data_IF_405094683802
#
_entry.id   IF_405094683802
#
_cell.length_a   1.000
_cell.length_b   1.000
_cell.length_c   1.000
_cell.angle_alpha   90.00
_cell.angle_beta   90.00
_cell.angle_gamma   90.00
#
_symmetry.space_group_name_H-M   'P 1'
#
loop_
_entity.id
_entity.type
_entity.pdbx_description
1 polymer ?
#
# COMPACT_ATOMS: atom_id res chain seq x y z
N UNK A 1 -6.78 -1.00 -7.33
CA UNK A 1 -8.01 -0.49 -6.31
C UNK A 1 -8.86 0.71 -6.10
N UNK A 2 -8.14 2.02 -6.86
CA UNK A 2 -9.37 2.96 -6.65
C UNK A 2 -10.61 2.92 -7.83
N UNK A 3 -10.35 2.27 -9.15
CA UNK A 3 -11.69 1.53 -10.01
C UNK A 3 -11.95 0.47 -9.15
N UNK A 4 -12.29 0.16 -7.92
CA UNK A 4 -13.44 -0.49 -7.59
C UNK A 4 -13.01 -2.35 -7.67
N UNK A 5 -11.52 -2.14 -8.09
CA UNK A 5 -11.00 -3.85 -8.18
C UNK A 5 -10.28 -4.41 -6.83
N UNK A 6 -9.98 -5.48 -6.58
CA UNK A 6 -9.43 -6.31 -5.94
C UNK A 6 -8.17 -6.19 -5.97
N UNK A 7 -7.45 -6.32 -5.58
CA UNK A 7 -6.05 -6.28 -5.66
C UNK A 7 -4.82 -6.94 -4.74
N UNK A 8 -4.30 -7.53 -4.98
CA UNK A 8 -3.72 -9.06 -4.12
C UNK A 8 -2.03 -8.50 -4.52
N UNK A 9 -0.96 -8.99 -3.93
CA UNK A 9 0.71 -9.09 -4.27
C UNK A 9 1.33 -9.75 -2.79
N UNK A 10 1.57 -10.86 -3.73
CA UNK A 10 2.65 -12.18 -2.76
C UNK A 10 3.82 -12.00 -2.81
N UNK A 11 4.62 -11.56 -1.78
CA UNK A 11 6.45 -11.74 -1.72
C UNK A 11 6.37 -13.39 -2.19
N UNK A 12 7.00 -14.13 -2.86
CA UNK A 12 7.40 -15.04 -2.95
C UNK A 12 9.32 -15.17 -3.44
N UNK A 13 9.62 -16.73 -2.35
CA UNK A 13 10.80 -16.95 -2.10
C UNK A 13 11.46 -17.29 -0.76
N UNK A 14 12.67 -18.04 -1.04
CA UNK A 14 12.99 -19.02 0.13
C UNK A 14 13.55 -17.50 1.59
N UNK A 15 14.08 -18.13 2.42
CA UNK A 15 14.10 -17.58 3.72
C UNK A 15 15.60 -16.54 3.50
N UNK A 16 15.57 -15.75 3.73
CA UNK A 16 16.43 -14.39 3.52
C UNK A 16 16.52 -13.84 2.18
N UNK A 17 15.67 -13.85 0.89
CA UNK A 17 15.42 -13.75 -0.23
C UNK A 17 14.76 -12.58 -0.38
N UNK A 18 14.77 -11.62 0.87
CA UNK A 18 14.60 -10.22 0.79
C UNK A 18 12.63 -10.05 0.67
N UNK A 19 12.29 -10.94 0.64
CA UNK A 19 10.78 -11.02 1.17
C UNK A 19 10.30 -9.82 1.73
N UNK A 20 10.48 -9.68 3.04
CA UNK A 20 10.43 -8.70 4.38
C UNK A 20 10.98 -7.21 4.01
N UNK A 21 11.93 -7.08 3.18
CA UNK A 21 12.58 -6.03 2.66
C UNK A 21 11.86 -5.27 1.61
N UNK A 22 11.37 -6.08 0.78
CA UNK A 22 10.47 -5.70 -0.05
C UNK A 22 9.21 -5.47 -0.15
N UNK A 23 8.26 -5.74 0.54
CA UNK A 23 7.25 -5.81 1.25
C UNK A 23 7.08 -4.84 2.97
N UNK A 24 7.70 -4.81 3.96
CA UNK A 24 7.92 -3.90 4.48
C UNK A 24 9.25 -2.92 4.56
N UNK A 25 10.60 -3.18 4.07
CA UNK A 25 11.88 -2.36 4.00
C UNK A 25 12.31 -2.13 5.57
N UNK A 26 12.64 -1.44 5.28
CA UNK A 26 13.23 -0.77 6.91
C UNK A 26 13.18 0.72 7.04
N UNK A 27 13.49 1.32 8.19
CA UNK A 27 12.84 2.22 8.29
C UNK A 27 13.79 3.78 7.17
N UNK A 28 14.77 3.66 6.95
CA UNK A 28 15.49 4.13 6.38
C UNK A 28 15.31 3.96 4.88
N UNK A 29 14.87 3.06 4.50
CA UNK A 29 14.34 2.20 3.19
C UNK A 29 13.01 1.58 3.40
N UNK A 30 12.11 2.52 3.09
CA UNK A 30 10.78 1.79 3.61
C UNK A 30 10.28 1.04 2.21
N UNK A 31 9.62 -0.41 2.56
CA UNK A 31 9.11 -0.94 1.42
C UNK A 31 7.59 -0.39 0.77
N UNK A 32 7.39 -1.65 -0.11
CA UNK A 32 5.83 -1.47 -0.94
C UNK A 32 4.96 -1.11 0.31
N UNK A 33 4.75 -1.96 1.25
CA UNK A 33 3.54 -1.43 2.12
C UNK A 33 3.24 -0.09 3.18
N UNK A 34 4.20 0.69 3.58
CA UNK A 34 4.13 1.72 4.23
C UNK A 34 4.49 2.68 2.62
N UNK A 35 5.11 2.54 1.28
CA UNK A 35 4.78 3.54 0.71
C UNK A 35 3.54 3.01 0.25
N UNK A 36 2.54 2.57 -0.05
CA UNK A 36 1.56 2.16 -1.00
C UNK A 36 0.39 2.85 0.18
N UNK A 37 0.50 2.75 1.62
CA UNK A 37 -0.13 3.11 2.68
C UNK A 37 -0.12 4.81 2.29
N UNK A 38 0.78 5.51 2.39
CA UNK A 38 0.82 6.86 2.22
C UNK A 38 0.50 7.35 1.10
N UNK A 39 1.14 6.78 -0.36
CA UNK A 39 0.37 6.75 -1.74
C UNK A 39 -1.12 6.69 -1.78
N UNK A 40 -2.07 5.54 -0.91
CA UNK A 40 -3.34 6.13 -1.10
C UNK A 40 -3.96 6.73 -0.71
N UNK A 41 -3.38 7.22 1.23
CA UNK A 41 -4.12 8.48 1.44
C UNK A 41 -3.45 9.96 0.76
N UNK A 42 -2.39 9.82 0.27
CA UNK A 42 -2.13 10.79 -0.54
C UNK A 42 -3.27 11.07 -1.36
N UNK A 43 -3.82 10.35 -2.32
CA UNK A 43 -4.34 10.23 -3.49
C UNK A 43 -5.84 10.41 -2.94
N UNK A 44 -6.16 9.83 -1.56
CA UNK A 44 -7.56 10.32 -1.20
C UNK A 44 -7.79 11.19 -0.83
N UNK A 45 -6.85 12.44 -0.19
CA UNK A 45 -6.76 13.72 -0.17
C UNK A 45 -6.75 14.98 -1.05
N UNK A 46 -6.13 14.35 -2.40
CA UNK A 46 -5.86 15.19 -3.41
C UNK A 46 -7.25 15.18 -4.49
N UNK A 47 -8.15 13.59 -4.09
CA UNK A 47 -9.44 13.47 -4.63
C UNK A 47 -10.58 14.29 -4.37
N UNK A 48 -10.34 15.18 -3.21
CA UNK A 48 -11.56 15.86 -2.20
C UNK A 48 -12.28 16.98 -3.16
N UNK A 49 -12.91 16.85 -4.20
CA UNK A 49 -13.20 18.11 -5.57
C UNK A 49 -14.36 17.21 -5.85
N UNK A 50 -14.51 15.33 -5.61
CA UNK A 50 -15.71 14.88 -5.97
C UNK A 50 -16.17 14.06 -4.82
N UNK A 51 -17.63 14.20 -4.08
CA UNK A 51 -18.40 13.92 -3.36
C UNK A 51 -18.00 12.39 -3.49
N UNK A 52 -16.91 12.37 -3.07
CA UNK A 52 -16.13 10.68 -3.08
C UNK A 52 -16.16 10.69 -1.59
N UNK A 53 -16.30 9.49 -0.95
CA UNK A 53 -16.38 9.47 0.63
C UNK A 53 -15.35 8.21 0.91
N UNK A 54 -14.17 7.72 1.71
CA UNK A 54 -13.79 6.66 1.39
C UNK A 54 -13.35 6.10 2.65
N UNK A 55 -13.71 4.69 3.14
CA UNK A 55 -13.71 4.22 4.19
C UNK A 55 -12.12 3.01 4.15
N UNK A 56 -11.41 2.92 4.96
CA UNK A 56 -10.26 2.31 5.22
C UNK A 56 -10.37 1.56 6.07
N UNK A 57 -9.91 0.34 6.31
CA UNK A 57 -9.99 -0.75 7.49
C UNK A 57 -8.97 -1.92 6.89
N UNK A 58 -8.20 -2.21 8.47
CA UNK A 58 -7.44 -2.65 8.51
C UNK A 58 -7.49 -3.48 10.27
N UNK A 59 -7.76 -5.31 9.18
CA UNK A 59 -7.76 -5.96 10.36
C UNK A 59 -6.74 -6.94 10.76
#
# INVERSE_FOLDING_TARGET
MFSGYNSCLIAYGQSASGKTYTMMGTKEDPGLIPRLCEGIFSKIEQESEHERIYRVTVR
#
